data_IF_685372061384
#
_entry.id   IF_685372061384
#
_cell.length_a   1.000
_cell.length_b   1.000
_cell.length_c   1.000
_cell.angle_alpha   90.00
_cell.angle_beta   90.00
_cell.angle_gamma   90.00
#
_symmetry.space_group_name_H-M   'P 1'
#
loop_
_entity.id
_entity.type
_entity.pdbx_description
1 polymer ?
#
# COMPACT_ATOMS: atom_id res chain seq x y z
N UNK A 1 0.43 -12.76 21.87
CA UNK A 1 -0.92 -12.65 21.24
C UNK A 1 -2.12 -12.00 22.55
N UNK A 2 -3.42 -11.75 21.79
CA UNK A 2 -4.18 -11.65 22.28
C UNK A 2 -5.60 -12.11 22.85
N UNK A 3 -5.99 -12.01 23.76
CA UNK A 3 -7.61 -12.99 24.10
C UNK A 3 -8.71 -11.62 24.40
N UNK A 4 -9.37 -11.37 23.27
CA UNK A 4 -10.67 -10.83 23.14
C UNK A 4 -12.17 -11.78 23.65
N UNK A 5 -12.46 -11.50 25.13
CA UNK A 5 -13.66 -11.87 25.85
C UNK A 5 -14.99 -10.78 25.32
N UNK A 6 -15.46 -11.14 24.99
CA UNK A 6 -16.95 -10.48 24.63
C UNK A 6 -17.88 -11.54 25.74
N UNK A 7 -19.32 -10.60 25.73
CA UNK A 7 -20.58 -11.63 26.42
C UNK A 7 -20.85 -12.55 25.39
N UNK A 8 -20.52 -12.68 23.77
CA UNK A 8 -20.76 -13.46 22.80
C UNK A 8 -19.91 -14.34 21.55
N UNK A 9 -18.89 -13.76 22.15
CA UNK A 9 -17.38 -14.46 21.51
C UNK A 9 -16.58 -14.23 22.19
N UNK A 10 -15.60 -14.82 22.14
CA UNK A 10 -13.68 -15.10 22.73
C UNK A 10 -13.51 -15.60 21.39
N UNK A 11 -12.34 -15.06 20.84
CA UNK A 11 -11.56 -14.67 19.81
C UNK A 11 -9.77 -14.59 20.75
N UNK A 12 -8.73 -15.02 19.93
CA UNK A 12 -7.73 -15.19 19.91
C UNK A 12 -6.84 -14.74 18.40
N UNK A 13 -6.44 -13.66 18.84
CA UNK A 13 -5.41 -13.05 17.92
C UNK A 13 -4.22 -14.02 18.02
N UNK A 14 -3.37 -14.19 17.28
CA UNK A 14 -1.90 -15.19 17.54
C UNK A 14 -1.01 -13.92 17.04
N UNK A 15 0.30 -13.67 18.15
CA UNK A 15 1.31 -13.49 17.45
C UNK A 15 2.36 -14.07 16.35
N UNK A 16 2.88 -13.51 15.59
CA UNK A 16 3.77 -14.35 14.59
C UNK A 16 5.13 -14.50 15.58
N UNK A 17 5.81 -15.60 15.29
CA UNK A 17 7.05 -15.94 15.60
C UNK A 17 7.99 -14.76 15.48
N UNK A 18 8.78 -13.45 15.85
CA UNK A 18 9.74 -12.92 15.85
C UNK A 18 10.62 -12.91 16.72
N UNK A 19 11.65 -12.72 16.19
CA UNK A 19 13.14 -12.39 17.00
C UNK A 19 12.75 -11.13 18.26
N UNK A 20 12.83 -11.84 19.34
CA UNK A 20 12.46 -10.53 20.48
C UNK A 20 14.17 -10.12 21.47
N UNK A 21 14.47 -8.88 20.65
CA UNK A 21 15.18 -7.89 21.38
C UNK A 21 14.93 -7.49 22.38
N UNK A 22 13.85 -7.01 22.89
CA UNK A 22 13.50 -6.60 24.11
C UNK A 22 12.60 -6.45 24.23
N UNK A 23 11.68 -6.91 25.49
CA UNK A 23 9.77 -7.22 25.86
C UNK A 23 9.86 -5.40 26.43
N UNK A 24 10.63 -4.50 26.91
CA UNK A 24 10.66 -3.67 27.64
C UNK A 24 9.36 -2.83 26.56
N UNK A 25 8.29 -2.27 27.28
CA UNK A 25 7.20 -1.20 26.69
C UNK A 25 6.24 -1.92 25.65
N UNK A 26 6.51 -3.20 25.51
CA UNK A 26 5.50 -3.92 24.54
C UNK A 26 4.12 -3.61 24.78
N UNK A 27 4.06 -3.80 26.17
CA UNK A 27 2.31 -3.69 26.98
C UNK A 27 2.11 -2.42 26.97
N UNK A 28 2.64 -1.15 26.90
CA UNK A 28 2.19 -0.20 27.27
C UNK A 28 2.08 0.38 25.61
N UNK A 29 2.71 -0.40 24.65
CA UNK A 29 2.21 0.07 23.08
C UNK A 29 0.82 -0.63 22.99
N UNK A 30 0.80 -1.57 23.21
CA UNK A 30 -0.56 -2.37 23.16
C UNK A 30 -1.77 -1.42 23.51
N UNK A 31 -1.45 -0.82 25.07
CA UNK A 31 -2.44 -0.07 25.58
C UNK A 31 -3.02 1.05 24.78
N UNK A 32 -1.90 2.06 24.17
CA UNK A 32 -1.90 2.77 23.35
C UNK A 32 -2.39 2.57 21.64
N UNK A 33 -1.80 1.98 21.54
CA UNK A 33 -2.93 1.60 20.04
C UNK A 33 -4.15 1.29 20.89
N UNK A 34 -4.49 0.29 21.37
CA UNK A 34 -5.68 0.41 21.38
C UNK A 34 -7.08 1.29 21.61
N UNK A 35 -6.46 2.35 22.87
CA UNK A 35 -6.53 3.44 23.22
C UNK A 35 -6.74 4.61 22.08
N UNK A 36 -6.08 4.75 20.88
CA UNK A 36 -6.54 5.47 19.64
C UNK A 36 -7.36 4.87 18.69
N UNK A 37 -7.31 3.74 18.45
CA UNK A 37 -8.32 3.23 17.59
C UNK A 37 -9.44 2.89 18.01
N UNK A 38 -9.45 2.41 19.42
CA UNK A 38 -11.29 2.18 19.72
C UNK A 38 -12.45 3.03 19.28
N UNK A 39 -12.50 3.73 19.07
CA UNK A 39 -13.18 4.81 19.07
C UNK A 39 -13.74 4.79 17.44
N UNK A 40 -12.63 4.09 16.40
CA UNK A 40 -13.23 4.28 15.35
C UNK A 40 -13.14 2.94 14.47
N UNK A 41 -13.13 1.76 15.09
CA UNK A 41 -12.85 0.61 14.72
C UNK A 41 -13.36 -0.39 15.68
N UNK A 42 -13.47 -1.69 14.83
CA UNK A 42 -13.96 -2.48 15.97
C UNK A 42 -12.88 -3.55 17.02
N UNK A 43 -13.20 -3.58 18.18
CA UNK A 43 -12.26 -3.65 18.66
C UNK A 43 -11.18 -5.01 18.65
N UNK A 44 -11.88 -5.96 17.77
CA UNK A 44 -11.29 -7.08 17.40
C UNK A 44 -9.66 -7.03 16.74
N UNK A 45 -10.37 -5.27 15.48
CA UNK A 45 -9.27 -5.14 14.42
C UNK A 45 -8.41 -4.35 15.50
N UNK A 46 -8.73 -3.56 16.31
CA UNK A 46 -7.51 -2.72 17.38
C UNK A 46 -6.78 -3.54 17.70
N UNK A 47 -6.92 -4.86 18.56
CA UNK A 47 -6.13 -5.56 19.23
C UNK A 47 -5.39 -6.35 18.15
N UNK A 48 -5.72 -6.65 16.76
CA UNK A 48 -5.01 -6.93 15.55
C UNK A 48 -3.72 -6.04 15.25
N UNK A 49 -4.26 -4.98 15.45
CA UNK A 49 -3.44 -3.56 15.45
C UNK A 49 -2.42 -3.57 15.96
N UNK A 50 -3.02 -3.78 17.35
CA UNK A 50 -1.82 -4.16 18.93
C UNK A 50 -1.00 -5.22 18.80
N UNK A 51 -1.16 -6.19 18.56
CA UNK A 51 -0.84 -7.76 18.33
C UNK A 51 0.71 -6.94 17.23
N UNK A 52 0.54 -6.81 16.07
CA UNK A 52 1.32 -6.00 15.33
C UNK A 52 2.32 -5.04 15.61
N UNK A 53 1.65 -4.11 16.15
CA UNK A 53 2.64 -2.86 16.43
C UNK A 53 3.74 -3.57 17.91
N UNK A 54 3.15 -4.92 19.03
CA UNK A 54 3.86 -4.97 19.70
C UNK A 54 5.02 -6.04 19.11
N UNK A 55 4.84 -6.90 18.28
CA UNK A 55 5.82 -7.45 17.27
C UNK A 55 7.08 -6.96 16.37
N UNK A 56 6.17 -5.75 16.46
CA UNK A 56 7.72 -4.44 15.98
C UNK A 56 8.29 -4.16 16.83
N UNK A 57 7.82 -3.61 18.75
CA UNK A 57 8.13 -3.22 19.24
C UNK A 57 9.57 -3.84 19.98
N UNK A 58 9.21 -4.93 20.15
CA UNK A 58 9.88 -6.41 21.08
C UNK A 58 11.20 -6.70 20.16
N UNK A 59 11.19 -6.43 18.27
CA UNK A 59 12.38 -6.58 17.78
C UNK A 59 13.49 -5.08 17.84
N UNK A 60 12.49 -4.46 18.36
CA UNK A 60 13.48 -3.05 18.95
C UNK A 60 14.33 -3.11 20.16
N UNK A 61 15.89 -2.87 20.38
CA UNK A 61 16.52 -2.60 21.80
C UNK A 61 16.36 -1.39 22.33
N UNK A 62 15.64 -1.49 23.60
CA UNK A 62 15.89 -0.47 24.52
C UNK A 62 14.07 0.03 24.52
N UNK A 63 13.71 1.32 24.89
CA UNK A 63 12.72 2.09 25.79
C UNK A 63 12.49 2.43 23.51
N UNK A 64 11.22 1.98 23.19
CA UNK A 64 10.58 2.37 21.41
C UNK A 64 9.61 3.43 21.69
N UNK A 65 9.75 4.20 20.69
CA UNK A 65 8.24 5.15 20.27
C UNK A 65 7.43 3.59 19.51
N UNK A 66 6.69 3.69 19.15
CA UNK A 66 5.66 2.99 18.50
C UNK A 66 5.21 4.53 17.69
N UNK A 67 5.25 4.54 16.07
CA UNK A 67 5.02 4.96 14.94
C UNK A 67 3.91 4.72 14.62
N UNK A 68 3.29 5.21 13.66
CA UNK A 68 1.70 4.85 12.98
C UNK A 68 1.86 3.79 12.14
N UNK A 69 3.16 3.91 11.16
CA UNK A 69 3.92 2.83 10.35
C UNK A 69 4.19 1.82 10.80
N UNK A 70 4.55 1.59 12.43
CA UNK A 70 4.36 0.12 12.95
C UNK A 70 2.91 -0.31 12.89
N UNK A 71 2.38 0.22 13.39
CA UNK A 71 0.88 -0.63 12.92
C UNK A 71 0.08 -0.60 11.94
N UNK A 72 -0.08 0.61 11.01
CA UNK A 72 -0.84 0.71 9.54
C UNK A 72 -0.02 0.22 8.48
N UNK A 73 -0.51 -0.41 7.41
CA UNK A 73 -0.18 -0.67 6.38
C UNK A 73 0.19 0.54 5.54
N UNK A 74 1.55 0.13 5.06
CA UNK A 74 2.39 1.67 3.68
C UNK A 74 1.54 0.78 2.84
N UNK A 75 0.82 1.93 2.55
CA UNK A 75 0.30 1.82 1.14
C UNK A 75 0.72 2.36 0.26
N UNK A 76 1.12 1.46 -0.96
CA UNK A 76 2.02 2.34 -2.13
C UNK A 76 1.17 2.25 -3.38
N UNK A 77 0.93 3.17 -3.91
CA UNK A 77 0.24 3.81 -5.29
C UNK A 77 1.23 3.91 -6.63
N UNK A 78 1.27 3.13 -7.34
CA UNK A 78 1.57 3.55 -8.59
C UNK A 78 0.77 3.56 -9.73
N UNK A 79 0.30 4.35 -11.06
CA UNK A 79 -0.26 4.31 -12.32
C UNK A 79 0.25 4.19 -13.21
N UNK A 80 -0.85 3.82 -14.53
CA UNK A 80 0.19 4.19 -15.78
C UNK A 80 -1.28 3.06 -16.66
N UNK A 81 -0.89 3.22 -18.27
CA UNK A 81 -1.88 2.59 -19.09
C UNK A 81 -1.40 1.38 -18.74
N UNK A 82 -0.69 0.65 -18.79
CA UNK A 82 -0.27 -0.74 -18.66
C UNK A 82 -0.96 -1.75 -19.78
N UNK A 83 -0.80 -0.81 -20.88
CA UNK A 83 -1.35 -1.66 -22.11
C UNK A 83 -0.71 -2.91 -22.62
N UNK A 84 0.51 -2.57 -22.89
CA UNK A 84 1.31 -3.88 -23.20
C UNK A 84 2.26 -3.84 -22.01
N UNK A 85 2.50 -5.22 -21.07
CA UNK A 85 3.28 -5.44 -20.29
C UNK A 85 4.39 -5.54 -20.67
N UNK A 86 5.77 -5.02 -20.28
CA UNK A 86 6.53 -5.25 -20.84
C UNK A 86 8.09 -5.29 -19.50
N UNK A 87 9.29 -5.69 -19.82
CA UNK A 87 10.72 -5.68 -18.67
C UNK A 87 10.44 -4.51 -17.53
N UNK A 88 10.41 -3.32 -17.81
CA UNK A 88 10.02 -2.06 -17.75
C UNK A 88 9.18 -1.82 -16.96
N UNK A 89 7.78 -2.47 -16.97
CA UNK A 89 6.65 -2.23 -15.92
C UNK A 89 6.55 -3.23 -14.98
N UNK A 90 7.44 -4.55 -15.43
CA UNK A 90 7.52 -6.03 -13.96
C UNK A 90 8.78 -5.09 -13.19
N UNK A 91 10.06 -4.72 -13.96
CA UNK A 91 11.05 -3.68 -12.77
C UNK A 91 10.65 -2.76 -11.93
N UNK A 92 9.54 -1.64 -12.50
CA UNK A 92 8.60 -0.67 -11.84
C UNK A 92 7.91 -1.41 -10.80
N UNK A 93 6.73 -2.26 -10.88
CA UNK A 93 5.85 -2.78 -10.12
C UNK A 93 6.69 -3.60 -8.87
N UNK A 94 7.68 -4.26 -9.39
CA UNK A 94 8.54 -4.90 -8.41
C UNK A 94 9.12 -3.61 -7.33
N UNK A 95 9.41 -3.28 -7.62
CA UNK A 95 10.39 -1.80 -7.20
C UNK A 95 9.25 -1.15 -6.20
N UNK A 96 7.98 -0.88 -6.78
CA UNK A 96 6.75 -0.33 -6.07
C UNK A 96 6.59 -0.91 -4.82
N UNK A 97 5.92 -2.49 -5.07
CA UNK A 97 5.97 -3.41 -4.13
C UNK A 97 6.94 -3.49 -2.36
N UNK A 98 8.16 -3.57 -2.83
CA UNK A 98 9.13 -3.04 -1.97
C UNK A 98 9.17 -2.12 -1.41
N UNK A 99 8.33 -0.77 -1.46
CA UNK A 99 8.46 0.38 -0.72
C UNK A 99 7.31 0.25 0.43
N UNK A 100 6.54 -0.93 0.38
CA UNK A 100 5.20 -1.19 1.55
C UNK A 100 5.25 -2.34 1.52
N UNK A 101 3.73 -2.71 1.97
CA UNK A 101 3.13 -3.59 2.48
C UNK A 101 1.75 -3.85 1.74
N UNK A 102 1.40 -2.91 0.94
CA UNK A 102 0.34 -3.10 0.15
C UNK A 102 0.53 -2.10 -1.33
N UNK A 103 0.58 -2.71 -2.21
CA UNK A 103 0.47 -1.96 -3.87
C UNK A 103 -0.49 -1.91 -4.48
N UNK A 104 -0.82 -0.77 -4.74
CA UNK A 104 -2.46 0.10 -5.07
C UNK A 104 -1.61 0.30 -7.11
N UNK A 105 -2.37 -0.68 -7.81
CA UNK A 105 -2.52 0.01 -9.17
C UNK A 105 -3.27 0.87 -10.07
N UNK A 106 -3.16 2.02 -10.17
CA UNK A 106 -4.18 2.62 -10.49
C UNK A 106 -3.93 2.32 -12.54
N UNK A 107 -5.07 1.57 -13.22
CA UNK A 107 -4.48 2.32 -14.90
C UNK A 107 -6.44 2.67 -15.12
N UNK A 108 -6.07 3.45 -16.18
CA UNK A 108 -6.86 4.54 -16.78
C UNK A 108 -7.53 3.70 -17.31
N UNK A 109 -8.80 3.85 -17.49
CA UNK A 109 -10.35 3.48 -18.35
C UNK A 109 -9.61 3.74 -19.89
N UNK A 110 -10.73 2.50 -20.64
CA UNK A 110 -10.52 2.72 -22.17
C UNK A 110 -11.02 3.67 -23.22
N UNK A 111 -11.55 4.64 -22.39
CA UNK A 111 -12.26 5.94 -22.66
C UNK A 111 -11.34 7.06 -22.46
N UNK A 112 -10.20 7.00 -21.08
CA UNK A 112 -9.62 7.66 -20.68
C UNK A 112 -8.05 7.61 -22.12
N UNK A 113 -7.66 6.03 -21.60
CA UNK A 113 -7.01 6.27 -22.68
C UNK A 113 -7.04 6.61 -24.47
N UNK A 114 -8.23 6.60 -24.76
CA UNK A 114 -8.46 7.08 -26.24
C UNK A 114 -8.70 8.71 -25.99
N UNK A 115 -8.71 9.03 -24.75
CA UNK A 115 -8.70 10.15 -24.81
C UNK A 115 -7.35 10.95 -24.85
N UNK A 116 -6.28 10.00 -23.88
CA UNK A 116 -4.64 10.40 -23.79
C UNK A 116 -4.14 10.05 -24.89
N UNK A 117 -4.55 8.80 -25.61
CA UNK A 117 -3.32 7.98 -26.77
C UNK A 117 -3.78 8.23 -28.04
N UNK A 118 -5.46 8.18 -28.21
CA UNK A 118 -5.86 8.84 -29.70
C UNK A 118 -6.69 7.26 -29.42
N UNK A 119 -7.31 7.02 -30.44
CA UNK A 119 -9.16 6.33 -30.58
C UNK A 119 -8.47 4.61 -30.91
N UNK A 120 -6.71 4.35 -31.91
CA UNK A 120 -6.50 3.45 -31.88
C UNK A 120 -5.82 2.83 -29.96
N UNK A 121 -5.94 3.21 -29.29
CA UNK A 121 -5.70 2.65 -28.19
C UNK A 121 -6.41 2.32 -26.79
N UNK A 122 -6.42 1.87 -25.80
CA UNK A 122 -5.99 0.67 -25.90
C UNK A 122 -6.15 -0.37 -26.78
N UNK A 123 -4.83 -1.10 -26.98
CA UNK A 123 -4.74 -2.50 -27.33
C UNK A 123 -5.55 -3.90 -26.95
N UNK A 124 -5.56 -3.22 -25.35
CA UNK A 124 -5.96 -4.47 -24.29
C UNK A 124 -7.27 -3.52 -23.59
N UNK A 125 -8.42 -3.97 -24.02
CA UNK A 125 -9.42 -2.82 -22.95
C UNK A 125 -8.67 -3.09 -21.27
N UNK A 126 -9.81 -2.34 -20.45
CA UNK A 126 -9.05 -2.11 -19.26
C UNK A 126 -9.47 -3.39 -18.22
N UNK A 127 -10.32 -4.60 -18.73
CA UNK A 127 -10.48 -5.81 -17.68
C UNK A 127 -9.18 -6.73 -17.89
N UNK A 128 -8.75 -6.86 -19.57
CA UNK A 128 -7.46 -7.63 -19.30
C UNK A 128 -6.16 -7.10 -18.78
N UNK A 129 -6.24 -5.91 -18.91
CA UNK A 129 -5.32 -5.39 -18.24
C UNK A 129 -5.40 -5.41 -17.06
N UNK A 130 -6.33 -5.19 -16.10
CA UNK A 130 -6.84 -5.53 -14.23
C UNK A 130 -6.09 -7.03 -14.34
N UNK A 131 -6.47 -7.78 -15.15
CA UNK A 131 -6.30 -8.91 -15.33
C UNK A 131 -4.70 -9.38 -15.25
N UNK A 132 -3.95 -9.09 -16.21
CA UNK A 132 -2.39 -9.22 -16.08
C UNK A 132 -1.92 -8.52 -15.15
N UNK A 133 -2.58 -7.58 -15.03
CA UNK A 133 -1.66 -7.03 -13.74
C UNK A 133 -1.61 -8.16 -12.41
N UNK A 134 -2.78 -8.35 -12.12
CA UNK A 134 -3.30 -9.04 -10.90
C UNK A 134 -2.76 -10.28 -10.63
N UNK A 135 -2.26 -11.19 -11.81
CA UNK A 135 -1.17 -12.06 -11.81
C UNK A 135 -0.42 -12.14 -11.52
N UNK A 136 0.12 -10.76 -11.43
CA UNK A 136 1.86 -10.68 -11.20
C UNK A 136 1.98 -10.57 -9.32
N UNK A 137 2.67 -11.24 -8.61
CA UNK A 137 2.70 -11.40 -7.30
C UNK A 137 3.05 -10.33 -6.49
N UNK A 138 3.10 -8.90 -6.91
CA UNK A 138 3.53 -8.26 -6.20
C UNK A 138 2.63 -7.09 -6.33
N UNK A 139 1.38 -7.33 -7.04
CA UNK A 139 0.54 -6.19 -7.21
C UNK A 139 -0.68 -6.95 -5.73
N UNK A 140 -0.84 -5.95 -5.17
CA UNK A 140 -2.12 -6.51 -4.01
C UNK A 140 -3.75 -5.72 -5.23
N UNK A 141 -3.70 -5.00 -5.53
CA UNK A 141 -4.94 -4.58 -5.79
C UNK A 141 -4.88 -3.44 -7.34
N UNK A 142 -5.52 -3.79 -8.27
CA UNK A 142 -5.51 -2.61 -9.48
C UNK A 142 -6.95 -1.61 -9.07
N UNK A 143 -7.30 -0.63 -9.51
CA UNK A 143 -7.85 0.68 -9.65
C UNK A 143 -8.45 0.81 -11.02
N UNK A 144 -9.48 1.08 -11.53
CA UNK A 144 -9.65 1.43 -12.79
C UNK A 144 -10.38 2.62 -12.61
N UNK A 145 -9.77 3.97 -13.24
CA UNK A 145 -10.33 5.28 -12.94
C UNK A 145 -10.12 5.85 -14.23
N UNK A 146 -11.66 6.77 -14.60
CA UNK A 146 -11.54 7.28 -15.78
C UNK A 146 -11.56 8.68 -16.11
N UNK A 147 -10.94 9.19 -15.01
CA UNK A 147 -10.32 10.75 -15.30
C UNK A 147 -9.30 10.63 -15.81
N UNK A 148 -8.53 11.69 -16.55
CA UNK A 148 -7.50 12.24 -17.13
C UNK A 148 -5.84 11.78 -16.40
N UNK A 149 -6.58 12.25 -15.14
CA UNK A 149 -5.29 12.23 -14.32
C UNK A 149 -5.93 10.77 -13.16
N UNK A 150 -4.83 10.31 -12.17
CA UNK A 150 -5.09 9.58 -10.97
C UNK A 150 -5.77 10.80 -9.73
N UNK A 151 -6.26 11.91 -9.70
CA UNK A 151 -5.96 12.63 -8.51
C UNK A 151 -7.34 12.31 -7.40
N UNK A 152 -7.70 11.63 -8.18
CA UNK A 152 -9.46 11.28 -7.19
C UNK A 152 -9.29 10.31 -6.63
N UNK A 153 -8.41 9.43 -7.68
CA UNK A 153 -8.09 7.90 -6.84
C UNK A 153 -6.91 7.88 -5.98
N UNK A 154 -6.33 8.54 -5.90
CA UNK A 154 -5.21 8.79 -4.89
C UNK A 154 -5.87 9.34 -3.60
N UNK A 155 -6.69 10.35 -3.73
CA UNK A 155 -7.07 10.68 -2.44
C UNK A 155 -8.07 10.37 -1.80
N UNK A 156 -9.07 9.29 -3.07
CA UNK A 156 -10.02 7.85 -2.15
C UNK A 156 -9.02 6.68 -1.69
N UNK A 157 -7.80 6.74 -2.11
CA UNK A 157 -7.01 5.94 -1.36
C UNK A 157 -5.86 6.01 -0.36
N UNK A 158 -5.57 6.96 -0.19
CA UNK A 158 -4.80 8.20 0.01
C UNK A 158 -3.28 6.96 0.64
N UNK A 159 -2.51 7.13 -0.51
CA UNK A 159 -1.40 6.12 -0.31
C UNK A 159 -0.47 6.87 0.12
N UNK A 160 0.58 6.00 1.11
CA UNK A 160 2.10 6.60 1.81
C UNK A 160 2.85 7.34 0.80
N UNK A 161 2.85 6.03 -0.15
CA UNK A 161 4.02 6.50 -1.00
C UNK A 161 3.33 6.51 -2.81
N UNK A 162 4.09 7.53 -3.67
CA UNK A 162 3.57 7.04 -5.23
C UNK A 162 5.11 6.87 -5.46
N UNK A 163 4.99 5.96 -6.35
CA UNK A 163 6.06 5.61 -7.16
C UNK A 163 5.42 5.70 -8.59
N UNK A 164 7.00 6.18 -9.44
CA UNK A 164 6.66 6.85 -10.89
C UNK A 164 7.96 6.27 -11.51
N UNK A 165 8.00 6.04 -12.76
CA UNK A 165 9.37 5.67 -13.98
C UNK A 165 10.53 7.03 -13.73
N UNK A 166 11.39 6.80 -14.17
CA UNK A 166 12.25 8.04 -14.34
C UNK A 166 12.29 8.64 -15.21
N UNK A 167 11.55 8.70 -16.01
CA UNK A 167 10.62 9.96 -16.96
C UNK A 167 9.70 11.09 -16.37
N UNK A 168 9.71 11.02 -15.06
CA UNK A 168 9.06 11.48 -14.19
C UNK A 168 10.01 12.34 -13.58
N UNK A 169 9.66 13.63 -13.31
CA UNK A 169 9.87 14.40 -12.13
C UNK A 169 9.23 14.77 -10.70
N UNK A 170 9.73 14.82 -9.05
CA UNK A 170 8.75 15.07 -8.30
C UNK A 170 7.88 16.10 -8.74
N UNK A 171 8.05 16.99 -9.23
CA UNK A 171 7.04 18.49 -9.36
C UNK A 171 5.96 17.54 -10.42
N UNK A 172 6.15 17.09 -11.32
CA UNK A 172 5.22 16.24 -12.36
C UNK A 172 4.43 15.43 -12.12
N UNK A 173 4.88 14.53 -10.95
CA UNK A 173 3.78 13.51 -10.53
C UNK A 173 2.65 13.95 -9.98
N UNK A 174 1.26 13.81 -9.86
CA UNK A 174 -0.05 13.84 -9.82
C UNK A 174 0.26 13.18 -8.39
N UNK A 175 -0.52 14.06 -7.40
CA UNK A 175 -0.36 13.95 -5.93
C UNK A 175 1.14 14.31 -4.98
N UNK A 176 1.97 14.91 -5.62
CA UNK A 176 3.33 14.68 -5.05
C UNK A 176 3.12 15.63 -3.57
N UNK A 177 1.92 16.50 -3.53
CA UNK A 177 1.51 16.98 -2.16
C UNK A 177 0.55 16.29 -1.21
N UNK A 178 0.25 15.32 -1.46
CA UNK A 178 -0.35 14.32 -1.02
C UNK A 178 0.13 12.67 -0.31
N UNK A 179 1.10 12.80 -0.90
CA UNK A 179 2.06 11.14 -0.24
C UNK A 179 3.58 11.48 -0.86
N UNK A 180 4.29 10.91 -0.20
CA UNK A 180 5.92 10.41 -0.39
C UNK A 180 6.25 10.57 -1.66
N UNK A 181 6.31 11.05 -2.79
CA UNK A 181 6.94 10.70 -4.16
C UNK A 181 8.40 9.55 -4.19
N UNK A 182 8.36 8.77 -5.10
CA UNK A 182 9.86 7.72 -4.77
C UNK A 182 9.91 7.39 -6.58
N UNK A 183 10.88 8.17 -7.07
CA UNK A 183 11.41 7.86 -8.05
C UNK A 183 12.16 6.45 -8.97
N UNK A 184 11.35 5.54 -9.88
CA UNK A 184 12.08 4.54 -10.06
C UNK A 184 12.95 4.99 -11.30
N UNK A 185 14.31 4.22 -11.26
CA UNK A 185 15.23 4.68 -12.08
C UNK A 185 14.52 4.31 -13.72
N UNK A 186 15.39 5.34 -14.28
CA UNK A 186 14.75 4.76 -15.92
C UNK A 186 15.75 3.46 -16.43
N UNK A 187 15.10 2.12 -16.99
CA UNK A 187 15.60 1.07 -17.58
C UNK A 187 16.48 1.54 -18.85
N UNK A 188 17.50 1.42 -19.19
CA UNK A 188 17.81 1.48 -20.24
C UNK A 188 17.34 0.47 -21.52
N UNK A 189 17.13 0.91 -22.51
CA UNK A 189 16.49 -0.09 -23.22
C UNK A 189 15.06 -0.36 -23.36
N UNK A 190 14.14 0.82 -22.87
CA UNK A 190 12.35 0.21 -22.90
C UNK A 190 11.65 1.47 -22.54
#
# INVERSE_FOLDING_TARGET
GIHVVTKDSYDHIKSKTVEVADVSGAGDSVLAIIAHYFQNIKMINCCELAVKGAEKIVQKRGVSIIDRSDVEDTVVWTNGVFDILHEGHFKLLKFAKQQGDQLIVGINSDASVKRLKGENRPFNNSFVREQQLLQLPWVDKVVVFDEDTPIEAIKKYEPNIIVKGGDYTFDTVVGNDLAEVRIFPTVKGF
#
